data_IF_166928265166
#
_entry.id   IF_166928265166
#
_cell.length_a   1.000
_cell.length_b   1.000
_cell.length_c   1.000
_cell.angle_alpha   90.00
_cell.angle_beta   90.00
_cell.angle_gamma   90.00
#
_symmetry.space_group_name_H-M   'P 1'
#
loop_
_entity.id
_entity.type
_entity.pdbx_description
1 polymer ?
#
# COMPACT_ATOMS: atom_id res chain seq x y z
N UNK A 1 1.03 41.61 -22.46
CA UNK A 1 1.06 40.86 -21.87
C UNK A 1 2.49 40.17 -21.89
N UNK A 2 3.09 39.82 -20.99
CA UNK A 2 4.27 39.79 -21.06
C UNK A 2 4.66 38.40 -22.54
N UNK A 3 5.79 38.83 -23.21
CA UNK A 3 6.14 37.27 -24.37
C UNK A 3 5.83 36.32 -23.61
N UNK A 4 5.63 35.38 -24.18
CA UNK A 4 5.94 33.99 -23.52
C UNK A 4 7.42 33.21 -24.72
N UNK A 5 7.93 33.09 -22.94
CA UNK A 5 9.59 32.56 -23.07
C UNK A 5 9.53 31.65 -24.57
N UNK A 6 10.56 31.92 -24.83
CA UNK A 6 10.98 30.99 -26.43
C UNK A 6 10.82 29.57 -26.08
N UNK A 7 11.34 28.70 -25.17
CA UNK A 7 11.27 27.64 -24.47
C UNK A 7 9.54 27.11 -24.71
N UNK A 8 8.84 28.07 -24.49
CA UNK A 8 7.77 27.35 -24.19
C UNK A 8 6.84 27.82 -25.49
N UNK A 9 7.16 28.43 -26.68
CA UNK A 9 6.52 28.86 -27.32
C UNK A 9 5.65 27.71 -28.57
N UNK A 10 5.76 26.41 -28.26
CA UNK A 10 5.16 24.88 -28.62
C UNK A 10 3.96 25.37 -27.95
N UNK A 11 4.01 25.15 -27.05
CA UNK A 11 3.01 25.37 -26.20
C UNK A 11 1.86 26.52 -26.60
N UNK A 12 2.59 27.05 -26.96
CA UNK A 12 1.54 28.55 -27.40
C UNK A 12 1.28 28.26 -28.58
N UNK A 13 1.44 28.05 -29.94
CA UNK A 13 1.62 27.57 -31.03
C UNK A 13 0.73 26.46 -30.95
N UNK A 14 0.67 25.22 -30.00
CA UNK A 14 -0.05 24.25 -29.98
C UNK A 14 -1.77 24.50 -29.83
N UNK A 15 -2.06 25.50 -28.64
CA UNK A 15 -3.08 26.33 -28.55
C UNK A 15 -3.78 27.07 -29.21
N UNK A 16 -2.76 27.57 -30.06
CA UNK A 16 -3.66 28.50 -31.43
C UNK A 16 -3.92 27.27 -32.49
N UNK A 17 -3.19 26.79 -32.57
CA UNK A 17 -3.75 25.41 -33.37
C UNK A 17 -5.15 24.79 -33.26
N UNK A 18 -5.05 24.23 -31.49
CA UNK A 18 -6.20 23.53 -31.64
C UNK A 18 -7.27 24.17 -30.88
N UNK A 19 -7.51 25.87 -30.95
CA UNK A 19 -8.13 26.90 -30.87
C UNK A 19 -8.61 27.16 -32.34
N UNK A 20 -8.16 27.07 -33.48
CA UNK A 20 -8.38 27.26 -34.78
C UNK A 20 -9.22 26.08 -35.38
N UNK A 21 -8.76 24.20 -34.93
CA UNK A 21 -9.67 23.38 -35.21
C UNK A 21 -11.21 22.98 -34.20
N UNK A 22 -10.95 23.91 -32.84
CA UNK A 22 -12.64 23.84 -32.18
C UNK A 22 -13.25 24.71 -32.75
N UNK A 23 -12.77 25.85 -33.42
CA UNK A 23 -13.81 27.09 -34.36
C UNK A 23 -13.96 26.58 -35.49
N UNK A 24 -13.56 25.52 -36.51
CA UNK A 24 -13.80 24.73 -37.60
C UNK A 24 -14.75 23.72 -37.13
N UNK A 25 -14.39 23.02 -36.19
CA UNK A 25 -15.71 21.93 -35.50
C UNK A 25 -16.97 22.85 -35.34
N UNK A 26 -17.10 23.97 -34.91
CA UNK A 26 -18.00 24.84 -34.36
C UNK A 26 -18.88 25.49 -35.66
N UNK A 27 -18.08 26.09 -36.55
CA UNK A 27 -18.63 25.79 -37.77
C UNK A 27 -19.58 24.98 -38.87
N UNK A 28 -18.67 24.06 -38.56
CA UNK A 28 -19.52 22.31 -38.99
C UNK A 28 -20.65 21.76 -38.82
N UNK A 29 -20.61 22.18 -36.67
CA UNK A 29 -21.69 21.69 -36.36
C UNK A 29 -22.95 22.90 -36.33
N UNK A 30 -22.52 24.37 -36.98
CA UNK A 30 -23.31 25.45 -37.24
C UNK A 30 -24.12 24.69 -38.46
N UNK A 31 -23.64 23.78 -39.38
CA UNK A 31 -23.96 23.80 -40.66
C UNK A 31 -23.24 24.42 -41.80
N UNK A 32 -22.04 24.95 -41.49
CA UNK A 32 -21.40 25.84 -42.49
C UNK A 32 -21.40 25.04 -43.70
N UNK A 33 -21.19 25.17 -44.89
CA UNK A 33 -20.41 24.03 -45.82
C UNK A 33 -21.86 22.83 -46.13
N UNK A 34 -23.25 22.92 -45.38
CA UNK A 34 -24.04 22.10 -46.17
C UNK A 34 -25.52 22.88 -46.63
N UNK A 35 -26.10 21.91 -47.76
CA UNK A 35 -27.09 22.26 -47.79
C UNK A 35 -27.94 22.73 -46.98
N UNK A 36 -29.19 23.89 -47.74
CA UNK A 36 -29.60 24.08 -46.50
C UNK A 36 -30.99 23.05 -46.29
N UNK A 37 -31.14 22.22 -46.80
CA UNK A 37 -32.14 21.37 -46.95
C UNK A 37 -31.55 20.14 -46.21
N UNK A 38 -30.51 19.80 -45.95
CA UNK A 38 -29.86 18.39 -44.82
C UNK A 38 -29.40 19.05 -43.99
N UNK A 39 -30.62 17.94 -42.89
CA UNK A 39 -30.34 18.33 -41.65
C UNK A 39 -29.28 17.00 -41.07
N UNK A 40 -28.65 17.37 -40.21
CA UNK A 40 -27.56 16.52 -39.24
C UNK A 40 -28.49 15.09 -38.95
N UNK A 41 -27.50 14.04 -39.55
CA UNK A 41 -28.20 12.77 -39.25
C UNK A 41 -27.98 12.23 -37.62
N UNK A 42 -28.81 11.77 -37.05
CA UNK A 42 -28.84 11.24 -35.37
C UNK A 42 -27.64 11.14 -34.55
N UNK A 43 -26.66 10.90 -35.62
CA UNK A 43 -25.21 9.91 -34.91
C UNK A 43 -24.35 11.06 -34.99
N UNK A 44 -24.07 12.32 -36.39
CA UNK A 44 -23.29 12.84 -36.64
C UNK A 44 -22.97 14.14 -36.07
N UNK A 45 -24.10 14.86 -35.58
CA UNK A 45 -23.99 15.81 -34.66
C UNK A 45 -23.00 15.50 -33.76
N UNK A 46 -23.64 14.06 -32.89
CA UNK A 46 -23.25 13.33 -31.58
C UNK A 46 -21.48 13.64 -31.54
N UNK A 47 -21.32 12.82 -32.84
CA UNK A 47 -19.85 12.81 -33.65
C UNK A 47 -19.16 13.90 -32.99
N UNK A 48 -19.57 15.24 -33.93
CA UNK A 48 -19.06 16.58 -34.35
C UNK A 48 -19.15 16.93 -32.49
N UNK A 49 -20.04 16.72 -31.57
CA UNK A 49 -20.05 17.65 -29.87
C UNK A 49 -18.64 16.65 -29.81
N UNK A 50 -18.92 14.95 -29.70
CA UNK A 50 -17.88 14.47 -28.83
C UNK A 50 -16.27 15.25 -29.62
N UNK A 51 -15.93 15.57 -30.69
CA UNK A 51 -14.73 16.09 -30.68
C UNK A 51 -14.84 17.22 -30.63
N UNK A 52 -15.22 18.30 -30.08
CA UNK A 52 -15.43 19.27 -29.96
C UNK A 52 -14.68 19.65 -28.46
N UNK A 53 -15.94 18.41 -27.59
CA UNK A 53 -15.26 18.06 -25.80
C UNK A 53 -14.13 17.87 -25.78
N UNK A 54 -13.45 16.93 -26.93
CA UNK A 54 -12.04 16.19 -26.68
C UNK A 54 -11.67 17.18 -27.29
N UNK A 55 -11.21 18.17 -27.82
CA UNK A 55 -10.50 19.12 -28.48
C UNK A 55 -10.55 20.44 -27.57
N UNK A 56 -11.70 20.42 -26.62
CA UNK A 56 -11.55 21.07 -25.10
C UNK A 56 -10.56 20.59 -24.25
N UNK A 57 -10.82 19.79 -24.42
CA UNK A 57 -9.71 19.24 -22.90
C UNK A 57 -8.40 18.87 -23.19
N UNK A 58 -7.80 18.74 -24.80
CA UNK A 58 -6.59 18.86 -25.23
C UNK A 58 -6.23 20.51 -24.84
N UNK A 59 -7.09 21.92 -25.73
CA UNK A 59 -6.77 23.08 -24.93
C UNK A 59 -6.57 23.33 -23.39
N UNK A 60 -7.30 22.78 -22.57
CA UNK A 60 -7.24 23.21 -21.15
C UNK A 60 -5.74 21.98 -20.61
N UNK A 61 -5.21 21.13 -21.17
CA UNK A 61 -3.95 20.27 -21.19
C UNK A 61 -2.74 21.11 -21.46
N UNK A 62 -3.04 21.54 -22.64
CA UNK A 62 -1.82 22.49 -23.33
C UNK A 62 -1.30 23.87 -22.71
N UNK A 63 -2.80 24.39 -22.20
CA UNK A 63 -3.07 25.39 -21.14
C UNK A 63 -1.99 25.56 -20.29
N UNK A 64 -2.42 24.54 -19.28
CA UNK A 64 -1.46 23.99 -17.82
C UNK A 64 -0.16 23.57 -18.59
N UNK A 65 -0.03 23.15 -19.14
CA UNK A 65 1.50 22.74 -19.71
C UNK A 65 2.54 24.12 -19.99
N UNK A 66 1.90 24.98 -20.59
CA UNK A 66 2.09 26.30 -21.05
C UNK A 66 2.79 27.06 -19.63
N UNK A 67 1.18 27.34 -19.20
CA UNK A 67 1.38 27.98 -17.53
C UNK A 67 2.95 27.51 -16.87
N UNK A 68 2.57 26.08 -16.76
CA UNK A 68 3.98 25.52 -16.11
C UNK A 68 5.20 25.67 -17.14
N UNK A 69 5.16 25.87 -18.05
CA UNK A 69 6.59 26.00 -18.69
C UNK A 69 6.88 27.59 -18.78
N UNK A 70 6.08 28.55 -18.63
CA UNK A 70 6.38 30.07 -18.41
C UNK A 70 6.67 30.19 -17.55
N UNK A 71 6.34 29.70 -16.46
CA UNK A 71 6.37 29.35 -14.74
C UNK A 71 7.86 29.00 -14.52
N UNK A 72 8.44 28.20 -15.58
CA UNK A 72 9.89 27.03 -15.35
C UNK A 72 10.81 28.45 -15.40
N UNK A 73 10.47 29.51 -16.12
CA UNK A 73 11.39 30.06 -17.32
C UNK A 73 11.52 31.39 -16.87
N UNK A 74 10.87 31.88 -15.43
CA UNK A 74 10.78 33.20 -14.96
C UNK A 74 12.17 33.05 -14.00
N UNK A 75 13.14 33.89 -13.56
CA UNK A 75 14.12 33.35 -12.63
C UNK A 75 13.28 34.34 -11.57
N UNK A 76 13.22 33.18 -10.59
CA UNK A 76 12.73 33.56 -9.55
C UNK A 76 13.70 34.77 -8.32
N UNK A 77 13.32 35.10 -7.26
CA UNK A 77 13.64 36.28 -6.68
C UNK A 77 14.83 35.89 -6.17
N UNK A 78 15.88 36.23 -6.02
CA UNK A 78 16.92 35.84 -5.02
C UNK A 78 16.83 35.23 -3.64
N UNK A 79 16.05 36.14 -3.13
CA UNK A 79 15.28 35.94 -1.62
C UNK A 79 14.00 34.41 -1.55
N UNK A 80 14.14 33.75 -2.70
CA UNK A 80 12.96 32.59 -2.09
C UNK A 80 13.35 31.75 -1.09
N UNK A 81 12.06 32.15 0.21
CA UNK A 81 12.04 31.45 1.07
C UNK A 81 10.76 30.45 0.72
N UNK A 82 10.89 29.14 1.56
CA UNK A 82 10.35 27.94 1.29
C UNK A 82 9.23 28.53 1.71
N UNK A 83 8.03 28.08 1.31
CA UNK A 83 6.57 27.95 2.05
C UNK A 83 6.12 26.57 2.32
N UNK A 84 6.77 25.82 3.43
CA UNK A 84 6.89 24.20 3.32
C UNK A 84 5.21 24.17 3.85
N UNK A 85 4.57 23.31 3.74
CA UNK A 85 3.12 22.53 3.90
C UNK A 85 3.20 21.10 4.17
N UNK A 86 2.89 20.20 5.44
CA UNK A 86 2.61 19.12 5.59
C UNK A 86 1.52 18.80 4.89
N UNK A 87 1.42 18.35 3.48
CA UNK A 87 0.44 18.28 2.86
C UNK A 87 -0.13 16.95 2.78
N UNK A 88 0.47 15.67 3.69
CA UNK A 88 -0.51 14.48 4.45
C UNK A 88 0.25 13.70 5.15
N UNK A 89 -0.16 13.25 6.36
CA UNK A 89 0.42 12.08 7.45
C UNK A 89 -0.39 10.94 6.79
N UNK A 90 0.32 9.93 6.45
CA UNK A 90 0.05 8.37 6.47
C UNK A 90 0.34 7.48 7.49
N UNK A 91 -0.64 6.36 8.23
CA UNK A 91 -0.25 5.50 9.14
C UNK A 91 -0.43 4.25 8.71
N UNK A 92 0.77 3.55 8.45
CA UNK A 92 0.76 1.90 7.95
C UNK A 92 1.14 0.77 8.67
N UNK A 93 0.39 -0.23 8.48
CA UNK A 93 0.20 -1.36 8.99
C UNK A 93 0.09 -2.55 8.13
N UNK A 94 1.21 -2.91 6.85
CA UNK A 94 1.16 -3.13 6.04
C UNK A 94 0.12 -3.16 4.77
N UNK A 95 -0.80 -2.92 4.95
CA UNK A 95 -1.77 -1.78 4.01
C UNK A 95 -2.11 -0.34 4.13
N UNK A 96 -2.06 0.39 3.03
CA UNK A 96 -2.04 1.65 2.92
C UNK A 96 -3.23 2.34 2.30
N UNK A 97 -3.46 3.59 2.55
CA UNK A 97 -4.34 4.46 1.64
C UNK A 97 -3.44 5.74 1.21
N UNK A 98 -3.81 6.57 0.14
CA UNK A 98 -3.28 7.31 0.09
C UNK A 98 -4.16 8.64 0.95
N UNK A 99 -2.93 9.51 1.66
CA UNK A 99 -3.33 10.28 1.92
C UNK A 99 -4.65 11.53 1.57
N UNK A 100 -4.41 11.30 0.29
CA UNK A 100 -5.74 11.77 -0.53
C UNK A 100 -6.91 11.05 -0.38
N UNK A 101 -7.17 10.20 -0.05
CA UNK A 101 -8.09 9.20 0.33
C UNK A 101 -9.05 9.23 1.42
N UNK A 102 -10.00 9.42 1.24
CA UNK A 102 -11.39 9.55 2.33
C UNK A 102 -11.68 8.36 2.96
N UNK A 103 -10.68 7.03 2.93
CA UNK A 103 -11.27 6.00 3.13
C UNK A 103 -10.21 5.43 4.50
N UNK A 104 -10.63 5.60 5.58
CA UNK A 104 -9.30 5.10 6.41
C UNK A 104 -9.30 3.33 6.55
N UNK A 105 -7.86 2.98 6.77
CA UNK A 105 -7.55 1.66 6.67
C UNK A 105 -7.88 1.13 8.20
N UNK A 106 -8.07 0.07 8.41
CA UNK A 106 -8.28 -0.58 9.74
C UNK A 106 -6.90 -0.89 10.50
N UNK A 107 -6.49 -0.06 11.90
CA UNK A 107 -5.28 0.31 12.58
C UNK A 107 -5.48 -1.03 13.45
N UNK A 108 -4.71 -1.54 13.68
CA UNK A 108 -4.47 -2.41 15.40
C UNK A 108 -3.85 -2.10 16.25
N UNK A 109 -4.26 -2.20 17.34
CA UNK A 109 -3.04 -1.79 18.77
C UNK A 109 -1.99 -3.15 18.66
N UNK A 110 -0.85 -2.00 19.21
CA UNK A 110 0.42 -3.11 19.48
C UNK A 110 1.00 -3.87 18.31
N UNK A 111 0.59 -3.04 17.28
CA UNK A 111 1.19 -3.89 15.90
C UNK A 111 2.00 -2.68 15.33
N UNK A 112 3.31 -3.30 14.69
CA UNK A 112 4.38 -2.37 13.88
C UNK A 112 3.93 -1.46 12.78
N UNK A 113 4.27 -0.10 12.91
CA UNK A 113 3.33 1.00 12.95
C UNK A 113 4.24 2.09 12.45
N UNK A 114 4.29 2.57 10.90
CA UNK A 114 4.94 3.51 10.37
C UNK A 114 4.47 4.65 9.42
N UNK A 115 4.51 6.08 10.29
CA UNK A 115 4.03 6.98 9.81
C UNK A 115 4.98 7.50 8.70
N UNK A 116 4.04 8.32 7.67
CA UNK A 116 4.78 9.15 6.47
C UNK A 116 4.52 10.25 6.57
N UNK A 117 5.12 10.79 6.63
CA UNK A 117 4.73 12.86 6.55
C UNK A 117 5.07 13.23 4.83
N UNK A 118 4.31 14.10 4.57
CA UNK A 118 4.60 14.23 2.77
C UNK A 118 4.77 15.79 2.99
N UNK A 119 5.54 16.10 2.73
CA UNK A 119 5.85 18.13 3.09
C UNK A 119 6.14 18.54 1.45
N UNK A 120 5.36 19.26 1.05
CA UNK A 120 5.42 20.02 -0.17
C UNK A 120 6.58 21.31 0.42
N UNK A 121 7.48 21.65 -0.59
CA UNK A 121 7.80 22.85 -0.22
C UNK A 121 7.25 24.10 -0.24
N UNK A 122 6.35 24.13 -1.07
CA UNK A 122 5.51 26.03 -1.22
C UNK A 122 6.26 26.45 -2.56
N UNK A 123 7.98 26.06 -2.79
CA UNK A 123 8.08 26.66 -3.60
C UNK A 123 7.40 26.17 -4.94
N UNK A 124 6.75 27.23 -5.98
CA UNK A 124 6.37 27.31 -7.08
C UNK A 124 6.90 27.42 -8.47
N UNK A 125 7.48 28.56 -7.89
CA UNK A 125 8.03 29.63 -9.01
C UNK A 125 9.32 29.20 -9.99
N UNK A 126 9.98 27.66 -10.22
CA UNK A 126 10.76 27.47 -11.00
C UNK A 126 12.01 27.43 -9.56
N UNK A 127 12.19 27.95 -8.35
CA UNK A 127 13.50 28.20 -7.67
C UNK A 127 13.86 26.63 -7.95
N UNK A 128 15.21 26.99 -7.78
CA UNK A 128 16.46 25.82 -7.27
C UNK A 128 16.82 25.78 -6.20
N UNK A 129 16.69 25.57 -5.57
CA UNK A 129 17.21 25.43 -4.28
C UNK A 129 18.84 24.68 -3.78
N UNK A 130 19.32 24.26 -5.30
CA UNK A 130 20.26 23.23 -5.40
C UNK A 130 19.73 21.39 -5.14
N UNK A 131 18.13 21.61 -5.34
CA UNK A 131 17.67 19.77 -5.61
C UNK A 131 16.82 19.53 -6.64
N UNK A 132 17.24 20.55 -7.67
CA UNK A 132 15.91 21.00 -8.60
C UNK A 132 14.87 22.06 -8.27
N UNK A 133 14.23 22.19 -9.73
CA UNK A 133 13.20 23.21 -9.63
C UNK A 133 12.20 22.61 -9.08
N UNK A 134 12.06 24.15 -8.03
CA UNK A 134 10.47 23.77 -7.37
C UNK A 134 10.85 22.78 -5.84
N UNK A 135 12.30 22.16 -5.83
CA UNK A 135 12.23 21.63 -4.47
C UNK A 135 12.83 22.11 -3.66
N UNK A 136 13.16 21.63 -2.32
CA UNK A 136 13.63 22.17 -1.36
C UNK A 136 14.38 21.10 -0.64
N UNK A 137 15.73 21.06 -0.32
CA UNK A 137 16.80 20.13 0.02
C UNK A 137 16.72 20.02 1.88
N UNK A 138 17.25 19.25 2.48
CA UNK A 138 17.60 18.88 3.49
C UNK A 138 16.36 19.34 4.71
N UNK A 139 15.32 18.99 4.02
CA UNK A 139 14.14 19.27 4.73
C UNK A 139 14.10 17.83 5.93
N UNK A 140 13.69 18.09 7.03
CA UNK A 140 13.96 17.32 8.24
C UNK A 140 12.97 17.64 9.00
N UNK A 141 12.67 16.78 10.24
CA UNK A 141 11.54 17.01 11.09
C UNK A 141 11.10 16.23 12.20
N UNK A 142 10.64 16.07 12.69
CA UNK A 142 10.09 15.45 14.35
C UNK A 142 8.79 14.69 14.27
N UNK A 143 8.32 13.65 14.94
CA UNK A 143 7.16 13.23 15.10
C UNK A 143 6.75 12.89 16.58
N UNK A 144 6.09 14.12 17.23
CA UNK A 144 5.48 13.58 18.62
C UNK A 144 3.85 12.49 18.20
N UNK A 145 4.12 11.79 18.99
CA UNK A 145 2.92 11.01 19.47
C UNK A 145 2.54 11.16 21.05
N UNK A 146 1.09 11.44 20.82
CA UNK A 146 0.11 11.67 22.27
C UNK A 146 -0.94 10.88 22.28
N UNK A 147 -0.78 10.15 23.88
CA UNK A 147 -2.20 9.52 24.28
C UNK A 147 -3.14 10.72 24.80
N UNK A 148 -4.29 10.91 23.56
CA UNK A 148 -4.89 12.23 23.86
C UNK A 148 -6.08 11.79 25.41
N UNK A 149 -6.02 10.58 25.31
CA UNK A 149 -6.99 10.13 27.07
C UNK A 149 -6.35 10.96 27.72
N UNK A 150 -4.84 10.51 28.21
CA UNK A 150 -3.60 10.61 29.50
C UNK A 150 -3.36 12.31 29.01
N UNK A 151 -3.09 13.11 27.77
CA UNK A 151 -2.27 13.69 27.69
C UNK A 151 -0.39 13.54 27.65
N UNK A 152 -0.63 12.18 27.82
CA UNK A 152 1.04 12.06 28.31
C UNK A 152 1.71 11.66 26.75
N UNK A 153 2.86 12.29 26.25
CA UNK A 153 3.53 12.59 25.22
C UNK A 153 4.45 11.75 25.15
N UNK A 154 4.94 10.94 24.50
CA UNK A 154 6.30 10.20 23.81
C UNK A 154 7.50 10.91 23.86
N UNK A 155 8.63 10.74 23.53
CA UNK A 155 9.72 11.54 23.01
C UNK A 155 9.40 11.82 21.83
N UNK A 156 9.88 13.15 21.08
CA UNK A 156 10.19 13.14 19.26
C UNK A 156 10.66 12.32 18.82
N UNK A 157 10.42 11.70 18.09
CA UNK A 157 10.78 10.50 17.02
C UNK A 157 11.39 11.26 15.47
N UNK A 158 12.47 10.62 15.86
CA UNK A 158 13.09 11.28 14.56
C UNK A 158 13.11 10.14 13.27
N UNK A 159 13.18 10.94 11.67
CA UNK A 159 12.70 10.35 10.71
C UNK A 159 13.80 9.16 10.27
N UNK A 160 13.73 8.16 9.87
CA UNK A 160 14.12 6.86 9.54
C UNK A 160 14.86 6.66 8.07
N UNK A 161 14.44 7.76 7.49
CA UNK A 161 15.07 8.48 5.80
C UNK A 161 16.69 8.59 5.98
N UNK A 162 17.12 7.74 5.18
CA UNK A 162 18.86 8.64 4.93
C UNK A 162 19.35 9.34 5.38
N UNK A 163 20.02 9.87 6.24
CA UNK A 163 20.48 11.47 6.46
C UNK A 163 19.22 12.13 7.03
N UNK A 164 18.30 11.33 7.58
CA UNK A 164 17.31 11.77 8.64
C UNK A 164 16.22 13.12 7.73
N UNK A 165 16.47 12.77 6.47
CA UNK A 165 16.23 14.30 5.36
C UNK A 165 15.18 13.54 4.40
N UNK A 166 14.79 14.56 3.94
CA UNK A 166 13.98 14.27 2.47
C UNK A 166 14.50 15.74 1.65
N UNK A 167 13.96 15.70 0.35
CA UNK A 167 13.55 16.28 -0.69
C UNK A 167 12.08 16.65 -1.12
N UNK A 168 11.91 18.09 -0.05
CA UNK A 168 10.11 18.54 -0.28
C UNK A 168 10.19 18.87 -2.36
N UNK A 169 8.98 18.67 -2.72
CA UNK A 169 8.43 18.94 -3.87
C UNK A 169 7.54 20.09 -3.91
N UNK A 170 7.28 20.39 -5.32
CA UNK A 170 5.93 21.12 -5.31
C UNK A 170 4.64 20.17 -5.19
N UNK A 171 3.95 20.67 -4.36
CA UNK A 171 2.34 19.97 -3.86
C UNK A 171 1.79 18.50 -4.90
N UNK A 172 1.75 19.47 -5.93
CA UNK A 172 0.95 18.19 -7.42
C UNK A 172 1.97 17.22 -7.54
N UNK A 173 3.09 17.36 -7.58
CA UNK A 173 4.12 16.35 -7.50
C UNK A 173 4.70 15.31 -6.90
N UNK A 174 3.84 15.52 -5.32
CA UNK A 174 4.30 14.53 -4.55
C UNK A 174 3.34 12.86 -4.91
N UNK A 175 4.19 12.16 -4.81
CA UNK A 175 3.82 10.58 -4.96
C UNK A 175 4.11 10.19 -3.56
N UNK A 176 2.88 9.12 -3.36
CA UNK A 176 2.75 8.03 -2.48
C UNK A 176 3.60 6.75 -2.44
N UNK A 177 3.91 6.52 -3.94
CA UNK A 177 4.54 5.48 -4.17
C UNK A 177 6.16 5.78 -4.32
N UNK A 178 7.21 6.89 -3.22
CA UNK A 178 8.19 7.43 -3.55
C UNK A 178 8.42 7.09 -2.28
N UNK A 179 9.21 6.83 -1.11
CA UNK A 179 9.51 6.68 0.13
C UNK A 179 10.41 8.10 0.55
N UNK A 180 11.40 8.20 -0.52
CA UNK A 180 12.37 9.28 -0.41
C UNK A 180 11.46 10.67 -0.40
N UNK A 181 10.27 10.98 -0.81
CA UNK A 181 9.56 11.86 -0.86
C UNK A 181 8.37 12.33 0.65
N UNK A 182 8.69 11.30 1.36
CA UNK A 182 8.05 11.79 2.59
C UNK A 182 9.37 11.45 3.85
N UNK A 183 8.91 11.79 5.03
CA UNK A 183 9.78 11.78 6.28
C UNK A 183 9.09 10.45 6.79
N UNK A 184 9.83 9.50 6.84
CA UNK A 184 9.06 8.14 7.68
C UNK A 184 9.88 8.07 9.14
N UNK A 185 9.32 7.27 10.16
CA UNK A 185 8.62 7.76 11.39
C UNK A 185 8.73 6.39 11.68
N UNK A 186 8.81 5.31 12.61
CA UNK A 186 8.60 3.94 13.53
C UNK A 186 8.06 4.67 14.64
N UNK A 187 6.93 3.94 14.86
CA UNK A 187 6.07 4.24 16.10
C UNK A 187 6.80 2.87 17.20
N UNK A 188 6.79 3.54 18.50
CA UNK A 188 7.18 2.38 18.73
C UNK A 188 6.14 1.82 19.94
N UNK A 189 6.25 0.51 19.88
CA UNK A 189 4.95 -0.68 20.43
C UNK A 189 4.19 0.41 21.70
N UNK A 190 5.03 1.20 22.36
CA UNK A 190 4.58 1.31 23.30
C UNK A 190 3.23 2.49 23.44
N UNK A 191 3.34 2.91 22.10
CA UNK A 191 2.80 4.35 21.89
C UNK A 191 1.24 4.14 21.10
N UNK A 192 1.38 2.47 20.92
CA UNK A 192 0.26 1.70 20.05
C UNK A 192 -0.97 1.77 20.71
N UNK A 193 -0.51 1.31 22.26
CA UNK A 193 -1.37 0.37 23.49
C UNK A 193 -2.68 1.01 23.55
N UNK A 194 -2.62 2.56 23.27
CA UNK A 194 -3.73 3.25 23.40
C UNK A 194 -4.91 3.48 22.19
N UNK A 195 -6.36 3.18 22.30
CA UNK A 195 -7.28 3.40 21.85
C UNK A 195 -7.39 4.50 20.60
N UNK A 196 -6.78 5.47 20.82
CA UNK A 196 -6.74 6.68 20.10
C UNK A 196 -5.38 7.05 20.46
N UNK A 197 -4.83 7.81 19.30
CA UNK A 197 -3.05 8.39 19.30
C UNK A 197 -3.55 9.88 18.55
N UNK A 198 -3.06 10.84 18.69
CA UNK A 198 -2.30 11.90 17.99
C UNK A 198 -1.00 12.14 17.71
N UNK A 199 -1.06 12.10 16.68
CA UNK A 199 0.28 12.46 15.74
C UNK A 199 0.46 13.58 15.32
N UNK A 200 1.75 14.53 16.26
CA UNK A 200 1.74 15.81 15.34
C UNK A 200 3.28 15.88 14.88
N UNK A 201 3.26 16.19 13.55
CA UNK A 201 4.52 16.04 12.77
C UNK A 201 5.04 18.03 12.40
N UNK A 202 6.42 17.97 12.52
CA UNK A 202 6.77 19.29 12.62
C UNK A 202 8.05 19.30 11.82
N UNK A 203 7.41 19.35 10.99
CA UNK A 203 9.08 19.81 9.76
C UNK A 203 9.65 21.21 9.43
N UNK A 204 10.86 21.29 8.77
CA UNK A 204 11.14 22.64 8.98
C UNK A 204 12.76 22.06 8.22
N UNK A 205 13.40 23.42 7.18
CA UNK A 205 14.71 23.44 6.78
C UNK A 205 15.91 22.68 7.81
N UNK A 206 16.65 22.00 7.68
CA UNK A 206 17.75 22.52 8.57
C UNK A 206 18.54 23.61 8.25
N UNK A 207 18.67 23.47 10.08
CA UNK A 207 19.84 25.21 10.18
C UNK A 207 18.61 26.18 10.48
N UNK A 208 17.59 25.93 9.81
CA UNK A 208 16.39 27.00 10.07
C UNK A 208 15.02 26.67 11.33
N UNK A 209 15.66 25.95 12.17
CA UNK A 209 14.77 25.95 13.20
C UNK A 209 14.66 26.83 13.54
N UNK A 210 13.05 27.15 14.38
CA UNK A 210 12.95 28.49 15.14
C UNK A 210 13.33 29.97 14.24
N UNK A 211 13.46 29.81 13.15
CA UNK A 211 13.46 30.98 12.52
C UNK A 211 12.18 31.78 11.38
N UNK A 212 11.03 30.71 12.33
CA UNK A 212 9.50 31.00 11.91
C UNK A 212 9.44 31.44 9.99
N UNK A 213 8.47 31.91 9.85
CA UNK A 213 8.13 31.92 8.43
C UNK A 213 7.85 30.53 7.87
N UNK A 214 8.13 30.54 6.32
CA UNK A 214 7.61 29.36 5.26
C UNK A 214 9.10 28.12 5.55
N UNK A 215 10.12 28.62 6.97
CA UNK A 215 10.66 27.70 6.77
C UNK A 215 10.56 26.31 7.50
N UNK A 216 9.41 26.28 8.25
CA UNK A 216 8.88 25.39 8.91
C UNK A 216 7.15 24.79 8.91
N UNK A 217 6.95 23.98 9.15
CA UNK A 217 5.44 23.29 9.02
C UNK A 217 5.14 22.71 10.01
N UNK A 218 3.63 22.87 10.15
CA UNK A 218 3.21 21.71 11.49
C UNK A 218 1.70 21.22 11.14
N UNK A 219 1.47 19.53 11.06
CA UNK A 219 0.14 19.25 11.39
C UNK A 219 0.03 18.24 12.39
N UNK A 220 -1.00 18.31 12.76
CA UNK A 220 -1.61 16.98 13.39
C UNK A 220 -2.64 16.32 13.12
N UNK A 221 -3.03 14.89 13.91
CA UNK A 221 -3.61 13.71 13.01
C UNK A 221 -4.18 12.85 14.18
N UNK A 222 -5.47 12.94 13.86
CA UNK A 222 -5.41 11.43 15.29
C UNK A 222 -6.72 10.58 14.41
N UNK A 223 -5.67 9.50 15.02
CA UNK A 223 -6.12 7.60 14.70
C UNK A 223 -6.48 7.22 15.15
N UNK A 224 -7.46 6.61 15.26
CA UNK A 224 -8.30 4.92 15.80
C UNK A 224 -7.41 3.98 15.75
N UNK A 225 -7.09 3.37 16.77
CA UNK A 225 -6.44 2.04 16.78
C UNK A 225 -7.35 1.33 17.67
N UNK A 226 -7.94 -0.02 16.66
CA UNK A 226 -8.65 -1.19 16.85
C UNK A 226 -7.72 -2.12 17.91
N UNK A 227 -8.59 -2.78 18.79
CA UNK A 227 -8.14 -3.52 19.22
C UNK A 227 -7.96 -4.86 19.07
N UNK A 228 -7.50 -6.17 18.59
CA UNK A 228 -7.40 -7.29 18.53
C UNK A 228 -6.49 -7.92 19.53
N UNK A 229 -7.01 -9.18 19.96
CA UNK A 229 -6.09 -10.29 20.56
C UNK A 229 -5.11 -10.53 19.62
N UNK A 230 -4.11 -11.48 20.52
CA UNK A 230 -3.18 -12.60 19.89
C UNK A 230 -4.06 -13.67 18.81
N UNK A 231 -2.94 -13.69 17.82
CA UNK A 231 -3.18 -15.50 17.33
C UNK A 231 -2.60 -16.12 17.82
N UNK A 232 -3.08 -16.82 18.26
CA UNK A 232 -2.49 -18.30 18.69
C UNK A 232 -1.95 -19.03 18.10
N UNK A 233 -1.01 -20.13 17.79
CA UNK A 233 0.02 -20.54 16.64
C UNK A 233 0.14 -22.10 17.55
N UNK A 234 -0.05 -22.50 16.93
CA UNK A 234 0.61 -24.17 17.39
C UNK A 234 1.94 -24.83 16.64
N UNK A 235 3.01 -24.58 16.37
CA UNK A 235 3.92 -25.11 15.10
C UNK A 235 3.87 -26.44 15.08
N UNK A 236 3.82 -27.07 13.87
CA UNK A 236 3.82 -28.55 13.81
C UNK A 236 5.15 -28.27 12.10
N UNK A 237 6.16 -28.84 13.31
CA UNK A 237 7.63 -28.62 12.05
C UNK A 237 7.83 -30.57 11.33
N UNK A 238 7.06 -30.60 10.23
CA UNK A 238 6.76 -31.56 9.25
C UNK A 238 7.74 -32.26 8.75
N UNK A 239 8.15 -33.70 9.27
CA UNK A 239 9.12 -34.90 8.78
C UNK A 239 8.43 -35.06 7.62
N UNK A 240 8.73 -34.88 6.15
CA UNK A 240 8.23 -35.97 5.31
C UNK A 240 9.10 -37.31 5.26
N UNK A 241 8.50 -38.36 5.45
CA UNK A 241 9.32 -39.47 5.78
C UNK A 241 9.11 -39.96 3.88
N UNK A 242 8.47 -39.73 3.18
CA UNK A 242 8.55 -40.27 1.92
C UNK A 242 9.16 -39.92 0.86
N UNK A 243 9.42 -38.39 1.45
CA UNK A 243 10.56 -38.05 0.34
C UNK A 243 12.01 -37.36 1.07
N UNK A 244 12.31 -38.24 2.59
CA UNK A 244 13.26 -38.16 3.49
C UNK A 244 13.62 -36.68 3.58
N UNK A 245 12.83 -35.95 3.54
CA UNK A 245 12.92 -34.55 4.06
C UNK A 245 12.36 -34.41 5.47
N UNK A 246 14.13 -33.45 5.94
CA UNK A 246 13.71 -33.69 7.64
C UNK A 246 12.85 -32.52 8.15
N UNK A 247 12.34 -32.16 9.05
CA UNK A 247 11.68 -31.25 10.21
C UNK A 247 12.35 -29.87 9.74
N UNK A 248 11.77 -28.71 9.73
CA UNK A 248 12.55 -27.06 9.64
C UNK A 248 12.67 -26.86 11.12
N UNK A 249 13.73 -25.84 11.35
CA UNK A 249 13.85 -25.61 12.52
C UNK A 249 12.51 -24.65 13.23
N UNK A 250 12.63 -24.60 14.27
CA UNK A 250 11.84 -23.86 15.12
C UNK A 250 12.03 -22.02 14.30
N UNK A 251 13.32 -21.99 14.39
CA UNK A 251 13.94 -20.60 13.89
C UNK A 251 13.52 -20.41 12.68
N UNK A 252 13.47 -21.40 11.48
CA UNK A 252 12.87 -20.97 10.17
C UNK A 252 11.40 -20.49 10.35
N UNK A 253 10.29 -21.56 11.22
CA UNK A 253 9.06 -21.22 11.36
C UNK A 253 8.97 -19.66 11.66
N UNK A 254 9.84 -19.22 13.26
CA UNK A 254 9.25 -18.11 13.64
C UNK A 254 9.63 -17.13 12.51
N UNK A 255 10.72 -16.92 11.72
CA UNK A 255 11.34 -16.22 11.01
C UNK A 255 9.94 -16.15 9.50
N UNK A 256 9.47 -16.47 8.63
CA UNK A 256 8.60 -16.78 8.42
C UNK A 256 7.17 -16.30 8.93
N UNK A 257 7.01 -17.16 9.78
CA UNK A 257 5.04 -16.10 10.31
C UNK A 257 6.28 -14.70 10.45
N UNK A 258 6.96 -14.60 11.45
CA UNK A 258 7.19 -13.04 11.14
C UNK A 258 7.30 -11.83 10.08
N UNK A 259 8.51 -12.29 8.96
CA UNK A 259 8.11 -11.56 7.94
C UNK A 259 7.23 -11.86 7.02
N UNK A 260 6.31 -13.51 7.25
CA UNK A 260 5.54 -13.70 6.10
C UNK A 260 3.92 -13.01 6.83
N UNK A 261 3.80 -13.37 7.59
CA UNK A 261 2.08 -13.49 8.46
C UNK A 261 1.91 -11.79 8.77
N UNK A 262 2.82 -12.08 10.06
CA UNK A 262 2.96 -10.75 10.76
C UNK A 262 2.88 -9.33 9.75
N UNK A 263 3.84 -8.84 9.41
CA UNK A 263 3.71 -8.33 8.16
C UNK A 263 3.06 -7.91 7.66
N UNK A 264 2.24 -8.84 6.91
CA UNK A 264 0.90 -8.54 6.08
C UNK A 264 -0.62 -8.31 6.95
N UNK A 265 -0.68 -9.38 7.75
CA UNK A 265 -2.15 -9.98 8.53
C UNK A 265 -2.71 -8.75 9.45
N UNK A 266 -3.59 -8.80 9.56
CA UNK A 266 -4.19 -7.45 11.04
C UNK A 266 -3.85 -8.24 12.12
N UNK A 267 -2.78 -8.80 12.65
CA UNK A 267 -2.59 -9.34 13.72
C UNK A 267 -1.81 -8.84 15.05
N UNK A 268 -2.02 -8.17 15.73
CA UNK A 268 -0.67 -7.11 16.62
C UNK A 268 0.03 -8.48 17.05
N UNK A 269 0.26 -9.26 17.67
CA UNK A 269 1.25 -10.71 17.59
C UNK A 269 0.85 -11.68 17.95
N UNK A 270 1.72 -12.54 17.23
CA UNK A 270 1.38 -13.97 17.66
C UNK A 270 1.48 -15.10 19.02
N UNK A 271 0.84 -15.73 19.31
CA UNK A 271 1.28 -16.52 20.65
C UNK A 271 1.51 -17.59 20.01
N UNK A 272 2.79 -18.09 20.05
CA UNK A 272 3.55 -19.16 19.65
C UNK A 272 3.76 -20.48 20.33
N UNK A 273 2.89 -21.34 20.46
CA UNK A 273 3.27 -21.80 21.32
C UNK A 273 4.41 -23.28 20.90
N UNK A 274 4.59 -24.08 22.27
CA UNK A 274 5.62 -24.93 21.78
C UNK A 274 5.87 -25.97 20.41
N UNK A 275 6.20 -25.86 19.64
CA UNK A 275 6.59 -26.45 18.23
C UNK A 275 6.68 -27.90 18.40
N UNK A 276 5.91 -28.71 17.65
CA UNK A 276 5.99 -30.48 18.03
C UNK A 276 6.38 -30.87 16.39
N UNK A 277 6.95 -32.04 16.95
CA UNK A 277 7.78 -32.56 15.57
C UNK A 277 7.23 -33.40 15.05
N UNK A 278 6.54 -33.38 13.87
CA UNK A 278 5.83 -35.09 14.09
C UNK A 278 6.12 -35.17 11.76
N UNK A 279 5.68 -36.80 12.22
CA UNK A 279 6.18 -38.15 10.68
C UNK A 279 4.71 -37.26 9.87
N UNK A 280 5.04 -36.89 8.59
CA UNK A 280 3.63 -37.34 7.52
C UNK A 280 4.07 -38.49 6.90
N UNK A 281 3.02 -38.88 7.06
CA UNK A 281 3.45 -40.65 6.29
C UNK A 281 2.03 -40.29 4.92
N UNK A 282 0.84 -39.52 4.60
CA UNK A 282 0.17 -39.45 3.35
C UNK A 282 1.60 -38.63 2.64
N UNK A 283 1.03 -39.44 1.29
CA UNK A 283 2.15 -39.22 0.08
C UNK A 283 1.57 -37.23 -0.37
N UNK A 284 2.40 -37.11 0.00
CA UNK A 284 2.22 -35.60 -0.33
C UNK A 284 2.97 -34.95 -1.98
N UNK A 285 3.26 -35.81 -2.73
CA UNK A 285 3.74 -35.61 -3.96
C UNK A 285 2.40 -35.61 -4.70
N UNK A 286 0.80 -36.27 -4.13
CA UNK A 286 -0.64 -36.15 -4.41
C UNK A 286 -0.96 -34.71 -3.67
N UNK A 287 -2.35 -34.14 -4.26
CA UNK A 287 -2.80 -33.37 -3.51
C UNK A 287 -4.30 -33.62 -2.80
N UNK A 288 -4.23 -35.23 -2.81
CA UNK A 288 -5.02 -36.29 -1.81
C UNK A 288 -4.60 -36.49 -0.54
N UNK A 289 -2.90 -36.46 -0.64
CA UNK A 289 -1.93 -36.78 0.78
C UNK A 289 -2.27 -35.20 0.71
N UNK A 290 -1.88 -33.90 0.60
CA UNK A 290 -1.93 -32.91 1.10
C UNK A 290 -3.55 -32.56 1.99
N UNK A 291 -4.61 -32.65 1.99
CA UNK A 291 -6.17 -33.17 1.94
C UNK A 291 -6.00 -33.75 2.98
N UNK A 292 -5.25 -35.11 3.17
CA UNK A 292 -6.02 -36.24 4.33
C UNK A 292 -4.88 -35.92 5.14
N UNK A 293 -3.58 -35.03 4.74
CA UNK A 293 -2.37 -34.39 6.28
C UNK A 293 -3.28 -33.68 6.75
N UNK A 294 -3.92 -32.37 5.94
CA UNK A 294 -4.65 -31.09 6.63
C UNK A 294 -5.45 -31.49 7.43
N UNK A 295 -6.55 -32.29 6.66
CA UNK A 295 -7.76 -32.86 7.58
C UNK A 295 -7.45 -33.40 8.64
N UNK A 296 -6.90 -34.21 8.60
CA UNK A 296 -6.31 -35.15 9.81
C UNK A 296 -5.51 -34.13 11.08
N UNK A 297 -4.79 -33.28 10.51
CA UNK A 297 -4.43 -32.06 11.38
C UNK A 297 -5.08 -31.29 12.05
N UNK A 298 -6.36 -30.93 11.56
CA UNK A 298 -7.87 -30.44 12.53
C UNK A 298 -8.61 -31.09 12.93
N UNK A 299 -8.66 -32.30 12.90
CA UNK A 299 -9.69 -33.09 13.54
C UNK A 299 -8.23 -34.28 14.66
N UNK A 300 -7.07 -33.88 14.79
CA UNK A 300 -6.19 -34.34 15.96
C UNK A 300 -6.92 -33.45 17.09
N UNK A 301 -7.80 -34.70 18.39
CA UNK A 301 -7.55 -33.78 19.16
C UNK A 301 -6.75 -33.61 20.47
N UNK A 302 -5.37 -35.14 20.19
CA UNK A 302 -4.10 -35.07 20.71
C UNK A 302 -3.84 -33.71 21.01
N UNK A 303 -3.89 -32.55 20.26
CA UNK A 303 -2.94 -31.78 20.41
C UNK A 303 -3.40 -30.57 21.62
N UNK A 304 -4.35 -30.97 22.34
CA UNK A 304 -4.84 -30.41 23.40
C UNK A 304 -6.23 -29.88 23.27
N UNK A 305 -7.24 -29.74 24.08
CA UNK A 305 -8.43 -29.10 24.12
C UNK A 305 -7.89 -27.86 24.65
N UNK A 306 -7.00 -27.35 24.43
CA UNK A 306 -6.47 -25.64 24.99
C UNK A 306 -5.99 -25.14 24.09
N UNK A 307 -5.38 -25.61 22.58
CA UNK A 307 -5.23 -24.51 21.37
C UNK A 307 -6.44 -24.26 20.77
N UNK A 308 -6.68 -23.26 20.75
CA UNK A 308 -7.85 -22.12 20.92
C UNK A 308 -8.11 -22.02 19.04
N UNK A 309 -6.24 -21.76 19.00
CA UNK A 309 -5.53 -20.75 18.03
C UNK A 309 -5.58 -21.71 16.53
N UNK A 310 -4.40 -21.15 15.82
CA UNK A 310 -4.65 -22.15 14.48
C UNK A 310 -3.21 -23.10 14.86
N UNK A 311 -3.20 -24.35 14.23
CA UNK A 311 -2.04 -25.20 13.95
C UNK A 311 -1.37 -24.93 12.22
N UNK A 312 -0.09 -24.72 12.10
CA UNK A 312 0.50 -23.98 11.64
C UNK A 312 1.70 -25.17 11.08
N UNK A 313 1.58 -25.92 10.26
CA UNK A 313 2.24 -27.03 9.32
C UNK A 313 3.28 -25.89 8.42
N UNK A 314 4.61 -26.73 8.60
CA UNK A 314 5.85 -26.08 7.77
C UNK A 314 6.67 -27.36 7.71
N UNK A 315 6.82 -27.75 6.45
CA UNK A 315 7.74 -28.80 5.43
C UNK A 315 8.92 -27.76 5.54
N UNK A 316 10.71 -28.47 5.21
CA UNK A 316 11.97 -28.64 5.69
C UNK A 316 12.12 -27.80 4.44
N UNK A 317 11.43 -28.12 2.81
CA UNK A 317 12.37 -27.29 1.72
C UNK A 317 10.95 -27.69 0.39
N UNK A 318 10.42 -26.71 -0.58
CA UNK A 318 9.73 -26.84 -1.74
C UNK A 318 10.29 -27.49 -2.61
N UNK A 319 10.21 -28.82 -2.29
CA UNK A 319 10.81 -30.22 -3.27
C UNK A 319 9.94 -29.89 -4.52
N UNK A 320 10.64 -30.39 -5.44
CA UNK A 320 10.40 -30.47 -6.95
C UNK A 320 9.20 -31.24 -7.42
N UNK A 321 8.40 -32.13 -6.38
CA UNK A 321 7.39 -32.60 -6.27
C UNK A 321 6.05 -32.76 -6.10
N UNK A 322 6.09 -31.45 -5.06
CA UNK A 322 5.05 -31.06 -4.29
C UNK A 322 3.61 -30.79 -5.73
N UNK A 323 2.89 -30.70 -5.39
CA UNK A 323 1.52 -30.56 -6.31
C UNK A 323 1.16 -29.13 -6.15
N UNK A 324 1.33 -28.68 -4.70
CA UNK A 324 1.16 -27.01 -4.40
C UNK A 324 1.86 -26.85 -3.38
N UNK A 325 2.00 -25.19 -3.36
CA UNK A 325 2.63 -24.70 -2.00
C UNK A 325 2.42 -24.73 -0.76
N UNK A 326 1.06 -25.08 -0.49
CA UNK A 326 0.33 -25.18 0.81
C UNK A 326 -1.20 -25.47 0.59
N UNK A 327 -1.77 -25.63 1.78
CA UNK A 327 -3.15 -26.02 2.23
C UNK A 327 -3.44 -25.63 3.63
N UNK A 328 -4.46 -24.96 3.45
CA UNK A 328 -5.24 -24.16 4.78
C UNK A 328 -6.81 -24.25 4.70
N UNK A 329 -7.17 -24.82 6.01
CA UNK A 329 -8.68 -24.84 5.91
C UNK A 329 -8.91 -24.13 6.79
N UNK A 330 -10.42 -23.29 6.78
CA UNK A 330 -11.39 -22.46 8.32
C UNK A 330 -11.15 -23.70 9.10
N UNK A 331 -11.72 -22.92 10.78
CA UNK A 331 -12.46 -23.91 10.94
C UNK A 331 -13.93 -24.27 10.97
N UNK A 332 -14.01 -25.56 10.89
CA UNK A 332 -15.33 -26.09 10.46
C UNK A 332 -15.93 -26.95 11.66
N UNK A 333 -16.94 -26.38 12.17
CA UNK A 333 -17.41 -27.19 13.78
C UNK A 333 -16.35 -26.86 14.64
N UNK A 334 -16.45 -28.49 15.05
CA UNK A 334 -15.32 -28.82 16.67
C UNK A 334 -14.01 -29.08 15.69
N UNK A 335 -13.44 -28.19 14.75
CA UNK A 335 -12.28 -28.53 14.51
C UNK A 335 -11.65 -27.36 14.73
N UNK A 336 -10.02 -27.56 14.47
CA UNK A 336 -9.23 -26.35 14.99
C UNK A 336 -8.95 -26.16 13.32
N UNK A 337 -8.71 -24.70 13.14
CA UNK A 337 -8.22 -24.06 11.75
C UNK A 337 -6.47 -24.06 11.67
N UNK A 338 -6.53 -24.94 10.28
CA UNK A 338 -5.30 -25.13 9.94
C UNK A 338 -4.67 -25.10 8.85
N UNK A 339 -3.47 -25.20 8.63
CA UNK A 339 -2.86 -25.14 7.52
C UNK A 339 -1.28 -25.48 7.36
N UNK A 340 -0.74 -26.40 7.17
CA UNK A 340 0.74 -26.73 6.00
C UNK A 340 1.00 -26.00 4.79
N UNK A 341 2.53 -25.35 4.68
CA UNK A 341 3.09 -24.77 3.98
C UNK A 341 4.25 -25.43 3.65
N UNK A 342 5.30 -24.97 2.22
CA UNK A 342 6.65 -25.18 1.79
C UNK A 342 7.12 -23.85 2.59
N UNK A 343 8.24 -23.88 2.61
CA UNK A 343 9.35 -22.27 3.27
C UNK A 343 8.76 -21.23 2.42
N UNK A 344 8.12 -20.01 2.51
CA UNK A 344 8.28 -19.09 1.89
C UNK A 344 6.97 -18.52 2.29
N UNK A 345 7.68 -16.58 2.93
CA UNK A 345 7.06 -15.68 3.48
C UNK A 345 5.28 -15.51 3.05
N UNK A 346 5.34 -15.58 1.40
CA UNK A 346 3.56 -15.43 0.97
C UNK A 346 3.13 -16.64 1.18
N UNK A 347 3.51 -17.95 0.85
CA UNK A 347 2.90 -19.18 1.04
C UNK A 347 2.23 -19.34 2.46
N UNK A 348 2.91 -18.57 3.29
CA UNK A 348 2.61 -18.92 4.87
C UNK A 348 2.02 -18.00 5.22
N UNK A 349 1.57 -16.22 4.88
CA UNK A 349 0.68 -15.69 4.88
C UNK A 349 -1.07 -16.00 4.01
N UNK A 350 -0.74 -16.70 2.74
CA UNK A 350 -1.77 -17.23 1.79
C UNK A 350 -2.33 -18.09 2.91
N UNK A 351 -1.71 -19.11 3.02
CA UNK A 351 -2.06 -20.34 4.16
C UNK A 351 -3.00 -19.83 5.34
N UNK A 352 -2.23 -19.04 5.92
CA UNK A 352 -2.99 -18.83 6.78
C UNK A 352 -4.19 -17.86 6.93
N UNK A 353 -4.66 -16.88 5.17
CA UNK A 353 -5.75 -16.13 5.15
C UNK A 353 -6.69 -17.28 4.53
N UNK A 354 -6.27 -18.69 4.05
CA UNK A 354 -7.58 -20.01 4.01
C UNK A 354 -7.79 -20.27 6.07
N UNK A 355 -7.30 -20.29 6.78
CA UNK A 355 -7.78 -20.03 7.95
C UNK A 355 -8.70 -19.13 8.61
N UNK A 356 -8.37 -18.25 8.31
CA UNK A 356 -9.21 -17.15 8.18
C UNK A 356 -10.68 -17.23 7.30
N UNK A 357 -10.79 -17.97 6.68
CA UNK A 357 -12.11 -18.62 5.74
C UNK A 357 -12.26 -17.50 4.50
N UNK A 358 -11.00 -17.20 4.37
CA UNK A 358 -10.38 -16.16 2.73
C UNK A 358 -10.45 -17.71 1.71
N UNK A 359 -10.94 -17.70 0.19
CA UNK A 359 -10.44 -18.68 -0.58
C UNK A 359 -9.35 -17.52 -1.83
N UNK A 360 -9.18 -18.04 -2.61
CA UNK A 360 -8.44 -17.86 -3.89
C UNK A 360 -8.94 -16.66 -4.51
N UNK A 361 -8.12 -15.43 -4.23
CA UNK A 361 -8.33 -14.02 -5.42
C UNK A 361 -8.21 -15.18 -7.23
N UNK A 362 -8.82 -14.69 -7.74
CA UNK A 362 -8.79 -14.37 -9.20
C UNK A 362 -7.91 -13.18 -9.85
N UNK A 363 -6.95 -14.27 -10.45
CA UNK A 363 -5.68 -13.33 -10.76
C UNK A 363 -5.39 -12.98 -12.20
N UNK A 364 -5.91 -14.14 -13.31
CA UNK A 364 -5.70 -14.51 -14.74
C UNK A 364 -7.12 -14.93 -14.92
N UNK A 365 -8.24 -15.20 -14.34
CA UNK A 365 -9.18 -15.95 -14.42
C UNK A 365 -9.36 -17.53 -14.83
N UNK A 366 -8.12 -17.79 -15.28
CA UNK A 366 -8.15 -19.25 -15.33
C UNK A 366 -7.66 -20.14 -14.17
N UNK A 367 -7.44 -19.68 -12.97
CA UNK A 367 -7.27 -20.08 -11.89
C UNK A 367 -8.20 -21.83 -11.77
N UNK A 368 -7.67 -23.04 -11.53
CA UNK A 368 -8.21 -23.96 -11.56
C UNK A 368 -9.44 -24.20 -9.92
N UNK A 369 -9.73 -23.01 -8.80
CA UNK A 369 -9.69 -23.02 -7.43
C UNK A 369 -10.54 -22.14 -7.51
N UNK A 370 -11.72 -22.42 -6.42
CA UNK A 370 -13.02 -21.79 -6.19
C UNK A 370 -12.52 -20.48 -6.26
N UNK A 371 -13.36 -19.36 -6.64
CA UNK A 371 -12.65 -17.72 -6.10
C UNK A 371 -13.75 -17.31 -4.94
N UNK A 372 -12.68 -16.43 -4.74
CA UNK A 372 -13.64 -15.03 -3.31
C UNK A 372 -13.89 -13.95 -3.90
N UNK A 373 -15.32 -14.23 -4.78
CA UNK A 373 -15.38 -12.83 -5.10
C UNK A 373 -15.49 -11.51 -4.14
N UNK A 374 -15.12 -11.44 -3.32
CA UNK A 374 -14.60 -10.35 -2.15
C UNK A 374 -13.51 -10.16 -2.01
N UNK A 375 -12.41 -11.05 -2.82
CA UNK A 375 -11.08 -10.81 -3.14
C UNK A 375 -10.68 -9.74 -4.70
N UNK A 376 -10.04 -9.04 -4.61
CA UNK A 376 -9.69 -8.71 -6.48
C UNK A 376 -8.77 -9.24 -6.51
N UNK A 377 -8.35 -9.63 -8.09
CA UNK A 377 -7.51 -10.14 -7.93
C UNK A 377 -5.90 -9.70 -7.91
N UNK A 378 -5.77 -8.37 -7.90
CA UNK A 378 -4.37 -7.25 -7.64
C UNK A 378 -5.04 -6.04 -5.94
N UNK A 379 -3.82 -5.91 -5.77
CA UNK A 379 -4.19 -4.44 -5.05
C UNK A 379 -4.29 -3.31 -5.49
N UNK A 380 -5.90 -2.77 -5.09
CA UNK A 380 -5.87 -0.89 -5.67
C UNK A 380 -4.81 -0.06 -5.21
N UNK A 381 -4.43 -0.18 -3.66
CA UNK A 381 -4.37 0.38 -2.64
C UNK A 381 -2.61 0.03 -2.87
N UNK A 382 -1.44 0.93 -2.41
CA UNK A 382 -0.27 0.63 -2.00
C UNK A 382 -0.04 -0.30 -0.56
N UNK A 383 0.62 -0.71 -0.37
CA UNK A 383 1.25 -1.70 0.68
C UNK A 383 2.52 -1.51 1.29
N UNK A 384 3.02 -1.69 2.52
CA UNK A 384 4.15 -1.13 3.07
C UNK A 384 4.89 -2.28 3.56
N UNK A 385 5.49 -3.21 3.55
CA UNK A 385 6.12 -3.79 4.63
C UNK A 385 7.09 -3.14 5.47
N UNK A 386 6.32 -2.65 6.39
CA UNK A 386 6.97 -1.79 7.69
C UNK A 386 8.27 -2.52 8.53
N UNK A 387 8.84 -3.38 8.45
CA UNK A 387 10.11 -4.09 8.86
C UNK A 387 11.67 -3.61 8.01
N UNK A 388 11.13 -3.37 6.57
CA UNK A 388 11.81 -3.43 5.72
C UNK A 388 11.66 -1.78 4.94
N UNK A 389 10.97 -1.52 5.31
CA UNK A 389 10.13 0.03 4.31
C UNK A 389 10.31 -0.26 3.09
N UNK A 390 9.64 -1.31 2.69
CA UNK A 390 9.33 -1.39 1.31
C UNK A 390 8.04 -1.39 0.56
N UNK A 391 7.96 -0.96 0.16
CA UNK A 391 6.55 -0.35 -1.03
C UNK A 391 6.00 -1.16 -1.96
N UNK A 392 4.65 -2.11 -1.78
CA UNK A 392 4.10 -2.79 -2.77
C UNK A 392 3.40 -1.78 -3.40
N UNK A 393 3.31 -1.37 -5.08
CA UNK A 393 3.37 -0.42 -6.03
C UNK A 393 1.27 -1.00 -6.00
N UNK A 394 -0.34 -0.51 -5.91
CA UNK A 394 -1.00 -0.33 -6.51
C UNK A 394 -0.86 -1.27 -8.03
N UNK A 395 -1.38 -2.36 -7.89
CA UNK A 395 -1.51 -3.81 -8.71
C UNK A 395 -0.10 -4.68 -8.27
N UNK A 396 -0.15 -4.89 -7.51
CA UNK A 396 0.48 -6.35 -7.13
C UNK A 396 -0.66 -6.73 -6.92
N UNK A 397 -0.11 -8.42 -6.77
CA UNK A 397 -0.77 -9.11 -6.82
C UNK A 397 -1.54 -9.52 -5.62
N UNK A 398 -2.73 -10.12 -5.40
CA UNK A 398 -3.56 -10.03 -4.49
C UNK A 398 -2.78 -11.48 -3.02
N UNK A 399 -2.86 -11.29 -2.46
CA UNK A 399 -2.27 -12.56 -1.39
C UNK A 399 -2.52 -13.68 -1.30
N UNK A 400 -3.80 -14.05 -1.99
CA UNK A 400 -4.53 -15.11 -1.89
C UNK A 400 -4.73 -15.54 -3.24
N UNK A 401 -3.90 -14.80 -4.22
CA UNK A 401 -3.83 -15.15 -6.00
C UNK A 401 -2.75 -15.83 -5.82
N UNK A 402 -2.79 -16.18 -7.00
CA UNK A 402 -1.57 -17.84 -7.87
C UNK A 402 -1.29 -16.80 -8.50
N UNK A 403 -0.93 -15.33 -8.97
CA UNK A 403 -0.15 -14.32 -9.14
C UNK A 403 1.12 -14.69 -8.96
N UNK A 404 2.21 -15.09 -9.78
CA UNK A 404 3.93 -14.63 -9.67
C UNK A 404 4.21 -13.66 -8.18
N UNK A 405 4.58 -14.42 -7.35
CA UNK A 405 5.57 -12.92 -6.06
C UNK A 405 5.97 -12.36 -6.43
N UNK A 406 5.91 -10.89 -5.66
CA UNK A 406 5.48 -10.95 -4.73
C UNK A 406 4.07 -10.59 -4.22
N UNK A 407 3.16 -11.55 -3.97
CA UNK A 407 2.13 -11.08 -3.03
C UNK A 407 1.87 -10.18 -1.90
N UNK A 408 0.69 -9.32 -1.74
CA UNK A 408 0.56 -8.72 -0.76
C UNK A 408 -0.97 -8.72 -0.80
N UNK A 409 -1.65 -8.07 0.84
CA UNK A 409 -2.98 -8.29 1.06
C UNK A 409 -3.41 -7.22 0.50
N UNK A 410 -4.93 -7.24 0.06
CA UNK A 410 -5.47 -5.84 -0.28
C UNK A 410 -6.51 -5.45 0.69
N UNK A 411 -6.62 -4.34 0.69
CA UNK A 411 -7.75 -3.72 2.27
C UNK A 411 -9.12 -4.75 2.30
N UNK A 412 -9.44 -5.37 1.30
CA UNK A 412 -10.32 -6.04 1.61
C UNK A 412 -10.36 -7.66 2.15
N UNK A 413 -8.82 -8.13 1.72
CA UNK A 413 -8.14 -9.38 2.54
C UNK A 413 -8.29 -8.84 4.14
N UNK A 414 -7.52 -8.04 4.47
CA UNK A 414 -6.87 -7.23 5.85
C UNK A 414 -8.43 -7.44 6.47
N UNK A 415 -9.22 -7.05 6.05
CA UNK A 415 -10.71 -6.47 6.41
C UNK A 415 -11.69 -8.13 6.38
N UNK A 416 -11.10 -8.99 6.24
CA UNK A 416 -11.73 -10.45 6.02
C UNK A 416 -11.08 -10.81 7.10
N UNK A 417 -9.88 -10.76 7.34
CA UNK A 417 -8.83 -11.33 8.09
C UNK A 417 -8.76 -10.45 9.65
N UNK A 418 -9.77 -9.55 10.00
CA UNK A 418 -9.42 -8.78 10.99
C UNK A 418 -10.95 -9.03 11.29
N UNK A 419 -12.06 -9.21 10.56
CA UNK A 419 -13.55 -9.35 11.09
C UNK A 419 -13.43 -11.41 11.39
N UNK A 420 -12.65 -11.87 10.56
CA UNK A 420 -12.80 -13.23 10.99
C UNK A 420 -11.51 -13.62 11.88
N UNK A 421 -11.11 -13.60 13.04
CA UNK A 421 -10.27 -14.31 14.26
C UNK A 421 -10.42 -16.03 14.57
N UNK A 422 -9.24 -16.15 13.92
CA UNK A 422 -9.35 -17.84 13.44
C UNK A 422 -9.07 -18.96 15.10
#
# INVERSE_FOLDING_TARGET
MQPVPAPCQSYADLIAALEAELEALRREAGGEGRPKDEPFGAGEKEAINRRINKVREHIRTAQRQLTECVYEQEPPPADTVPALEVAGIEVNQGVQEDFRSASPVRLVRGRATVVRVFVASGVSNGFDAGAGRNQWPHITGDLLVTDPATGMAGAPLQPVNPGGEIVAAARHTISSLDLTRSLNFRLPLSALNSPTIELRARVWVRGHYGQGGGWNAERTLTVDLLPRGPQEITPLLLIDVGNTSPAPTPATFTRLLRRGALSRLPVPFFQVNSAITLPVRQNLNSLLGWFAMTAGLATASFFGRRSGGIRAGLLSASLAGYPVGGMGIPRVWFTAPVFISTPGEDVIAHEMGHTHGMNHAQCRGSEPWPHDTRLPGRCRSLGLHVEDLLLRPPGTPELMGYCSAPTWPSREGYDIVFDNPA
#
